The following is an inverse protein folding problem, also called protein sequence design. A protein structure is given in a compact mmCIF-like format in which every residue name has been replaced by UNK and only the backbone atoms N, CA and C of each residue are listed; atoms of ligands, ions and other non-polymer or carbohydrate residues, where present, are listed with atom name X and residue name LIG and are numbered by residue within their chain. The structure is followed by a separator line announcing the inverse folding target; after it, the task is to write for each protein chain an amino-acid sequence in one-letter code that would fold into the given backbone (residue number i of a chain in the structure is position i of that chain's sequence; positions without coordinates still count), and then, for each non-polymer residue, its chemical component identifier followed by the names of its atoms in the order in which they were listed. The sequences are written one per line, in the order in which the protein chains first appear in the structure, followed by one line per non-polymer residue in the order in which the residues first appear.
data_IF_400103164871
#
_entry.id   IF_400103164871
#
_cell.length_a   1.000
_cell.length_b   1.000
_cell.length_c   1.000
_cell.angle_alpha   90.00
_cell.angle_beta   90.00
_cell.angle_gamma   90.00
#
_symmetry.space_group_name_H-M   'P 1'
#
loop_
_entity.id
_entity.type
_entity.pdbx_description
1 polymer ?
#
# COMPACT_ATOMS: atom_id res chain seq x y z
N UNK A 1 5.47 -14.60 13.68
CA UNK A 1 6.26 -13.51 13.68
C UNK A 1 5.23 -12.38 12.77
N UNK A 2 5.55 -11.45 13.41
CA UNK A 2 4.38 -10.38 13.14
C UNK A 2 5.08 -9.80 11.98
N UNK A 3 4.36 -9.62 10.89
CA UNK A 3 4.98 -8.94 9.91
C UNK A 3 5.18 -7.29 9.70
N UNK A 4 6.32 -6.52 9.88
CA UNK A 4 6.24 -5.39 9.97
C UNK A 4 5.93 -4.65 8.60
N UNK A 5 5.20 -3.71 8.93
CA UNK A 5 4.74 -2.75 7.96
C UNK A 5 6.03 -1.90 7.26
N UNK A 6 6.35 -1.81 6.17
CA UNK A 6 7.03 -0.98 5.31
C UNK A 6 7.37 0.49 6.32
N UNK A 7 8.02 0.82 6.10
CA UNK A 7 8.36 2.55 7.04
C UNK A 7 7.86 3.60 5.73
N UNK A 8 6.77 4.57 6.29
CA UNK A 8 6.69 5.28 5.14
C UNK A 8 4.79 5.03 5.39
N UNK A 9 4.55 3.84 5.95
CA UNK A 9 3.09 2.97 5.53
C UNK A 9 2.06 2.74 6.87
N UNK A 10 0.68 2.94 6.89
CA UNK A 10 0.30 2.50 8.18
C UNK A 10 -0.76 1.33 7.84
N UNK A 11 -1.31 0.33 8.54
CA UNK A 11 -1.99 -0.37 8.46
C UNK A 11 -3.85 0.40 8.44
N UNK A 12 -4.69 0.61 7.73
CA UNK A 12 -5.60 1.50 7.68
C UNK A 12 -7.10 0.12 7.86
N UNK A 13 -7.09 -0.84 6.92
CA UNK A 13 -8.38 -1.46 7.08
C UNK A 13 -7.90 -3.28 6.85
N UNK A 14 -8.72 -4.08 7.12
CA UNK A 14 -8.74 -5.28 6.46
C UNK A 14 -9.94 -6.00 6.14
N UNK A 15 -10.66 -6.49 5.55
CA UNK A 15 -11.81 -6.87 5.07
C UNK A 15 -11.56 -8.31 4.43
N UNK A 16 -12.59 -9.44 5.31
CA UNK A 16 -12.36 -10.85 4.92
C UNK A 16 -14.13 -11.14 4.96
N UNK A 17 -14.99 -10.52 5.03
CA UNK A 17 -16.60 -10.55 4.95
C UNK A 17 -16.24 -11.52 3.71
N UNK A 18 -16.24 -11.14 2.65
CA UNK A 18 -16.02 -12.29 1.48
C UNK A 18 -16.06 -13.72 1.82
N UNK A 19 -14.39 -13.71 2.80
CA UNK A 19 -14.21 -15.04 3.31
C UNK A 19 -15.02 -15.55 4.18
N UNK A 20 -15.27 -15.32 5.09
CA UNK A 20 -16.33 -15.37 6.52
C UNK A 20 -17.92 -15.83 5.60
N UNK A 21 -18.09 -15.19 4.81
CA UNK A 21 -19.77 -15.51 3.97
C UNK A 21 -19.45 -16.51 3.01
N UNK A 22 -18.29 -17.24 3.09
CA UNK A 22 -18.18 -18.30 1.56
C UNK A 22 -18.29 -17.63 0.50
N UNK A 23 -17.93 -16.21 0.40
CA UNK A 23 -19.00 -15.77 -1.31
C UNK A 23 -17.92 -15.28 -1.86
N UNK A 24 -16.30 -15.48 -1.62
CA UNK A 24 -14.90 -15.23 -1.70
C UNK A 24 -14.05 -16.16 -1.33
N UNK A 25 -12.73 -16.68 -1.77
CA UNK A 25 -11.68 -17.18 -0.89
C UNK A 25 -10.67 -16.27 -0.61
N UNK A 26 -10.76 -15.22 -1.09
CA UNK A 26 -9.87 -13.96 -0.83
C UNK A 26 -10.24 -12.66 -0.39
N UNK A 27 -9.62 -12.22 0.90
CA UNK A 27 -9.76 -10.97 1.61
C UNK A 27 -8.97 -10.38 1.21
N UNK A 28 -8.66 -8.48 1.63
CA UNK A 28 -7.77 -7.98 1.42
C UNK A 28 -7.19 -6.83 2.65
N UNK A 29 -6.21 -6.33 2.88
CA UNK A 29 -5.60 -5.03 3.19
C UNK A 29 -5.37 -3.92 2.85
N UNK A 30 -5.89 -3.05 3.61
CA UNK A 30 -5.43 -1.54 3.10
C UNK A 30 -4.30 -0.77 3.98
N UNK A 31 -3.27 -0.11 3.13
CA UNK A 31 -2.07 0.05 3.84
C UNK A 31 -2.38 1.20 2.96
N UNK A 32 -2.13 2.51 4.09
CA UNK A 32 -2.06 4.17 3.71
C UNK A 32 -0.70 4.88 3.89
N UNK A 33 -0.30 5.81 2.99
CA UNK A 33 0.80 6.47 3.43
C UNK A 33 0.77 7.19 5.07
N UNK A 34 1.56 7.15 5.74
CA UNK A 34 1.45 7.53 7.07
C UNK A 34 1.45 9.31 6.85
N UNK A 35 1.44 10.31 7.77
CA UNK A 35 1.28 11.62 7.89
C UNK A 35 2.23 12.70 6.99
N UNK A 36 3.55 11.91 7.23
CA UNK A 36 4.59 12.58 6.78
C UNK A 36 4.88 12.01 5.34
N UNK A 37 4.79 10.53 5.23
CA UNK A 37 4.50 10.64 3.78
C UNK A 37 3.25 10.94 2.67
N UNK A 38 2.46 11.15 3.45
CA UNK A 38 0.91 12.13 2.51
C UNK A 38 1.32 13.01 2.55
N UNK A 39 1.89 13.95 3.39
CA UNK A 39 2.82 15.32 3.16
C UNK A 39 3.66 15.44 1.79
N UNK A 40 4.74 14.96 1.93
CA UNK A 40 5.14 14.55 0.66
C UNK A 40 4.94 14.14 -0.27
N UNK A 41 4.06 13.00 -0.30
CA UNK A 41 2.95 12.89 -1.51
C UNK A 41 2.45 14.23 -2.29
N UNK A 42 1.69 14.77 -1.63
CA UNK A 42 1.22 16.49 -2.03
C UNK A 42 2.06 17.59 -2.49
N UNK A 43 3.39 17.18 -2.30
CA UNK A 43 4.77 17.80 -2.80
C UNK A 43 4.63 17.40 -4.14
N UNK A 44 5.38 15.95 -4.43
CA UNK A 44 5.57 15.23 -5.47
C UNK A 44 4.45 15.24 -6.52
N UNK A 45 3.16 15.50 -6.07
CA UNK A 45 2.28 15.45 -7.33
C UNK A 45 2.07 16.37 -8.13
N UNK A 46 2.27 17.81 -7.34
CA UNK A 46 2.40 19.27 -7.65
C UNK A 46 3.60 18.77 -9.24
N UNK A 47 4.24 18.45 -9.16
CA UNK A 47 5.47 18.67 -10.18
C UNK A 47 5.10 17.16 -11.20
N UNK A 48 4.15 16.59 -10.73
CA UNK A 48 3.83 15.82 -12.28
C UNK A 48 2.24 16.07 -12.66
N UNK A 49 2.50 16.35 -14.31
CA UNK A 49 1.46 16.49 -15.32
C UNK A 49 0.15 15.74 -15.35
N UNK A 50 0.97 14.41 -15.40
CA UNK A 50 0.26 12.99 -15.68
C UNK A 50 0.11 12.67 -14.86
N UNK A 51 -1.48 11.93 -14.14
CA UNK A 51 -2.02 11.24 -12.94
C UNK A 51 -1.46 9.53 -13.32
N UNK A 52 -1.44 9.39 -14.18
CA UNK A 52 -0.81 8.50 -14.46
C UNK A 52 0.37 7.47 -13.82
N UNK A 53 1.63 8.54 -13.58
CA UNK A 53 2.57 8.59 -12.94
C UNK A 53 2.82 9.44 -11.72
N UNK A 54 1.46 9.27 -10.98
CA UNK A 54 1.09 9.72 -9.60
C UNK A 54 1.63 8.52 -9.23
N UNK A 55 2.26 8.49 -7.74
CA UNK A 55 2.48 7.60 -7.08
C UNK A 55 1.37 6.53 -6.13
N UNK A 56 1.57 5.81 -5.86
CA UNK A 56 -0.25 5.26 -5.31
C UNK A 56 -0.28 6.18 -3.34
N UNK A 57 -1.13 6.37 -2.95
CA UNK A 57 -1.35 6.82 -2.08
C UNK A 57 -1.84 5.75 -0.85
N UNK A 58 -2.53 4.67 -1.79
CA UNK A 58 -3.00 3.78 -0.56
C UNK A 58 -2.27 2.35 -1.47
N UNK A 59 -2.30 1.59 -0.81
CA UNK A 59 -2.08 0.02 -1.14
C UNK A 59 -2.89 -1.18 -0.57
N UNK A 60 -3.33 -1.87 -1.91
CA UNK A 60 -4.40 -3.12 -1.04
C UNK A 60 -3.65 -4.81 -1.37
N UNK A 61 -3.54 -5.08 -0.26
CA UNK A 61 -2.85 -6.66 -0.47
C UNK A 61 -3.88 -7.67 -0.50
N UNK A 62 -3.82 -8.41 -0.98
CA UNK A 62 -4.73 -9.72 -1.00
C UNK A 62 -4.18 -11.09 -0.69
N UNK A 63 -4.95 -11.92 0.04
CA UNK A 63 -5.12 -13.08 0.57
C UNK A 63 -6.08 -13.57 1.16
N UNK A 64 -5.61 -15.07 1.05
CA UNK A 64 -7.02 -15.95 2.02
C UNK A 64 -6.64 -16.11 3.21
N UNK A 65 -5.85 -15.46 4.01
CA UNK A 65 -5.45 -14.93 5.59
C UNK A 65 -4.77 -13.54 5.57
N UNK A 66 -4.59 -13.26 6.53
CA UNK A 66 -4.83 -11.61 7.33
C UNK A 66 -3.01 -11.88 6.61
N UNK A 67 -2.24 -12.82 7.34
CA UNK A 67 -1.15 -12.90 6.86
C UNK A 67 -0.52 -12.67 5.68
N UNK A 68 -1.34 -13.49 4.58
CA UNK A 68 -0.74 -13.79 3.41
C UNK A 68 -1.50 -12.11 2.67
N UNK A 69 -2.15 -11.58 2.75
CA UNK A 69 -2.97 -10.33 2.49
C UNK A 69 -1.53 -9.47 3.42
N UNK A 70 -1.36 -9.34 4.04
CA UNK A 70 -0.05 -8.18 4.75
C UNK A 70 0.96 -8.44 3.99
N UNK A 71 1.08 -9.55 3.95
CA UNK A 71 2.68 -10.15 2.96
C UNK A 71 2.64 -9.45 1.52
N UNK A 72 1.19 -10.04 0.94
CA UNK A 72 1.28 -9.42 -0.65
C UNK A 72 1.41 -7.43 -0.46
N UNK A 73 0.66 -6.71 0.56
CA UNK A 73 0.42 -5.14 0.66
C UNK A 73 2.21 -4.87 1.32
N UNK A 74 2.85 -5.45 1.81
CA UNK A 74 4.38 -5.53 2.22
C UNK A 74 4.98 -5.21 1.16
N UNK A 75 5.06 -6.26 0.18
CA UNK A 75 5.80 -6.65 -1.03
C UNK A 75 5.64 -4.95 -2.38
N UNK A 76 4.23 -4.65 -1.83
CA UNK A 76 3.78 -3.88 -3.12
C UNK A 76 4.04 -2.23 -2.28
N UNK A 77 4.59 -2.57 -1.13
CA UNK A 77 4.72 -1.12 -0.51
C UNK A 77 5.84 -1.00 -0.84
N UNK A 78 6.93 -1.46 -0.88
CA UNK A 78 8.29 -2.15 -1.02
C UNK A 78 8.99 -1.78 -2.28
N UNK A 79 7.92 -2.29 -3.17
CA UNK A 79 7.82 -1.68 -4.88
C UNK A 79 7.48 -0.44 -5.13
N UNK A 80 6.57 0.52 -4.67
CA UNK A 80 6.49 1.90 -4.57
C UNK A 80 7.47 2.65 -3.44
N UNK A 81 8.12 2.19 -2.68
CA UNK A 81 8.99 3.02 -2.01
C UNK A 81 10.41 2.90 -2.88
N UNK A 82 11.07 1.66 -3.62
CA UNK A 82 11.94 2.41 -4.67
C UNK A 82 11.24 2.85 -5.92
N UNK A 83 10.22 2.97 -6.35
CA UNK A 83 9.91 3.91 -7.78
C UNK A 83 10.32 5.38 -7.15
N UNK A 84 9.82 5.28 -5.90
CA UNK A 84 9.71 7.19 -5.45
C UNK A 84 11.30 7.46 -5.14
N UNK A 85 12.44 6.63 -5.04
CA UNK A 85 13.65 6.91 -4.68
C UNK A 85 14.48 7.21 -6.09
N UNK A 86 13.78 6.73 -7.03
CA UNK A 86 14.47 6.49 -8.58
C UNK A 86 14.17 8.05 -8.86
N UNK A 87 12.58 8.12 -9.53
CA UNK A 87 12.42 9.23 -9.68
C UNK A 87 13.03 10.43 -8.84
N UNK A 88 13.21 10.63 -7.55
CA UNK A 88 13.16 11.36 -7.08
C UNK A 88 15.31 11.90 -6.86
N UNK A 89 15.26 11.11 -7.69
CA UNK A 89 17.07 11.43 -8.11
C UNK A 89 17.39 12.15 -9.52
N UNK A 90 16.47 12.02 -9.93
CA UNK A 90 16.72 12.36 -11.75
C UNK A 90 16.11 13.71 -11.96
#
# INVERSE_FOLDING_TARGET
MTEEIPSGWEFNTADFSVVAAKVGEIGDVLFIRCKEQKELWHEIIRGIEDDKLWPPLYIQGFGRTLEEAIKDANRKAETVGRLIEKEART
#
